data_IF_561186438509
#
_entry.id   IF_561186438509
#
_cell.length_a   1.000
_cell.length_b   1.000
_cell.length_c   1.000
_cell.angle_alpha   90.00
_cell.angle_beta   90.00
_cell.angle_gamma   90.00
#
_symmetry.space_group_name_H-M   'P 1'
#
loop_
_entity.id
_entity.type
_entity.pdbx_description
1 polymer ?
#
# COMPACT_ATOMS: atom_id res chain seq x y z
N UNK A 1 52.93 -61.60 17.54
CA UNK A 1 52.73 -60.62 16.51
C UNK A 1 51.40 -60.41 15.74
N UNK A 2 50.13 -60.35 16.90
CA UNK A 2 49.11 -60.17 16.86
C UNK A 2 47.93 -59.27 17.58
N UNK A 3 49.01 -58.61 18.87
CA UNK A 3 47.99 -57.42 19.53
C UNK A 3 48.06 -56.16 19.00
N UNK A 4 48.83 -55.73 18.43
CA UNK A 4 49.49 -54.37 17.54
C UNK A 4 47.90 -53.62 16.83
N UNK A 5 47.61 -54.47 15.97
CA UNK A 5 46.75 -54.02 15.14
C UNK A 5 44.98 -53.77 15.51
N UNK A 6 44.84 -54.51 17.11
CA UNK A 6 43.07 -54.71 17.25
C UNK A 6 43.13 -53.07 17.73
N UNK A 7 44.42 -52.46 18.63
CA UNK A 7 44.61 -51.45 18.83
C UNK A 7 44.64 -50.48 18.23
N UNK A 8 45.11 -50.61 17.21
CA UNK A 8 45.27 -49.42 16.05
C UNK A 8 44.14 -49.35 15.38
N UNK A 9 42.90 -50.26 15.28
CA UNK A 9 41.83 -50.41 15.06
C UNK A 9 40.63 -49.51 15.43
N UNK A 10 40.91 -49.76 17.02
CA UNK A 10 39.86 -49.06 17.59
C UNK A 10 40.19 -47.77 18.01
N UNK A 11 41.37 -47.50 17.68
CA UNK A 11 41.80 -45.99 17.45
C UNK A 11 41.43 -45.29 16.72
N UNK A 12 41.34 -45.50 15.51
CA UNK A 12 40.55 -45.40 14.16
C UNK A 12 39.16 -44.95 14.60
N UNK A 13 38.37 -46.39 14.57
CA UNK A 13 36.94 -45.94 15.00
C UNK A 13 36.94 -44.64 16.44
N UNK A 14 37.91 -44.72 17.62
CA UNK A 14 37.67 -44.02 18.35
C UNK A 14 37.82 -42.05 17.62
N UNK A 15 38.89 -42.12 16.67
CA UNK A 15 39.20 -40.72 16.34
C UNK A 15 38.20 -40.82 15.03
N UNK A 16 37.55 -41.28 14.33
CA UNK A 16 36.52 -41.44 12.94
C UNK A 16 35.13 -40.73 13.88
N UNK A 17 34.81 -41.17 15.51
CA UNK A 17 33.88 -40.92 16.22
C UNK A 17 34.08 -39.78 16.91
N UNK A 18 35.16 -39.24 17.19
CA UNK A 18 35.48 -38.06 17.73
C UNK A 18 35.42 -36.33 16.53
N UNK A 19 35.56 -36.96 15.35
CA UNK A 19 35.41 -36.33 14.32
C UNK A 19 33.70 -35.73 14.00
N UNK A 20 33.35 -36.83 13.68
CA UNK A 20 31.90 -36.65 13.30
C UNK A 20 30.98 -36.16 15.24
N UNK A 21 32.02 -36.42 15.78
CA UNK A 21 31.27 -35.55 16.85
C UNK A 21 31.71 -33.82 17.16
N UNK A 22 32.51 -33.67 16.31
CA UNK A 22 32.94 -32.01 16.32
C UNK A 22 32.21 -31.63 15.80
N UNK A 23 31.96 -32.33 14.55
CA UNK A 23 31.10 -31.74 13.83
C UNK A 23 29.84 -31.06 13.83
N UNK A 24 28.73 -32.01 15.21
CA UNK A 24 27.63 -31.65 15.79
C UNK A 24 27.65 -30.44 17.09
N UNK A 25 28.95 -30.09 17.24
CA UNK A 25 28.67 -29.22 18.44
C UNK A 25 29.21 -27.43 17.84
N UNK A 26 29.66 -27.58 16.39
CA UNK A 26 29.91 -26.44 15.61
C UNK A 26 29.19 -25.30 15.43
N UNK A 27 28.88 -24.81 16.96
CA UNK A 27 28.13 -23.57 16.41
C UNK A 27 28.25 -23.17 15.05
N UNK A 28 27.45 -22.32 14.75
CA UNK A 28 27.42 -21.60 13.37
C UNK A 28 27.95 -20.08 13.70
N UNK A 29 29.06 -20.25 12.70
CA UNK A 29 30.10 -19.33 12.30
C UNK A 29 29.31 -18.51 12.20
N UNK A 30 29.09 -17.17 13.16
CA UNK A 30 28.53 -15.59 12.84
C UNK A 30 29.51 -15.23 11.71
N UNK A 31 29.18 -15.00 10.61
CA UNK A 31 29.77 -14.19 9.60
C UNK A 31 30.18 -12.84 10.17
N UNK A 32 31.45 -12.32 10.85
CA UNK A 32 31.79 -11.42 11.14
C UNK A 32 31.40 -9.83 9.87
N UNK A 33 30.39 -9.36 10.04
CA UNK A 33 29.69 -8.29 9.59
C UNK A 33 30.60 -7.05 9.62
N UNK A 34 32.02 -7.09 9.23
CA UNK A 34 32.89 -5.55 9.30
C UNK A 34 33.80 -5.85 8.11
N UNK A 35 33.28 -6.95 6.72
CA UNK A 35 33.83 -6.86 5.55
C UNK A 35 33.04 -6.05 4.67
N UNK A 36 33.23 -4.43 4.54
CA UNK A 36 32.85 -3.58 3.91
C UNK A 36 33.43 -4.35 2.08
N UNK A 37 32.47 -4.77 1.44
CA UNK A 37 32.09 -4.74 0.09
C UNK A 37 31.20 -3.42 -0.65
N UNK A 38 31.82 -2.87 -1.79
CA UNK A 38 31.54 -1.85 -2.00
C UNK A 38 30.08 -1.39 -2.17
N UNK A 39 29.74 -0.45 -1.42
CA UNK A 39 28.13 -0.30 -1.72
C UNK A 39 28.15 0.95 -3.91
N UNK A 40 27.29 -0.92 -4.34
CA UNK A 40 26.69 -0.13 -5.17
C UNK A 40 25.47 1.16 -4.76
N UNK A 41 25.48 2.19 -5.60
CA UNK A 41 24.56 3.31 -5.51
C UNK A 41 23.15 2.70 -4.75
N UNK A 42 22.45 2.66 -3.87
CA UNK A 42 21.35 2.43 -3.53
C UNK A 42 20.91 3.36 -4.21
N UNK A 43 19.81 2.61 -5.50
CA UNK A 43 18.87 3.58 -6.15
C UNK A 43 17.70 3.97 -4.86
N UNK A 44 17.61 5.56 -5.12
CA UNK A 44 16.68 6.13 -3.76
C UNK A 44 15.30 5.55 -3.66
N UNK A 45 15.06 4.50 -3.06
CA UNK A 45 14.01 4.17 -2.74
C UNK A 45 12.96 5.04 -3.14
N UNK A 46 12.20 4.78 -4.19
CA UNK A 46 10.97 5.33 -4.59
C UNK A 46 10.00 5.02 -3.68
N UNK A 47 9.24 6.29 -2.93
CA UNK A 47 8.25 5.97 -2.51
C UNK A 47 6.87 5.22 -3.50
N UNK A 48 6.76 3.95 -3.44
CA UNK A 48 5.75 3.95 -3.90
C UNK A 48 4.80 4.20 -3.83
N UNK A 49 3.64 4.90 -4.61
CA UNK A 49 2.70 6.10 -4.36
C UNK A 49 1.37 4.30 -3.86
N UNK A 50 0.98 4.62 -2.88
CA UNK A 50 -0.09 3.62 -2.28
C UNK A 50 -0.93 2.61 -3.49
N UNK A 51 -1.14 1.68 -3.32
CA UNK A 51 -1.94 0.85 -3.73
C UNK A 51 -3.15 0.89 -4.16
N UNK A 52 -3.49 1.42 -4.96
CA UNK A 52 -5.00 1.90 -5.20
C UNK A 52 -5.94 1.10 -4.93
N UNK A 53 -5.06 -0.27 -5.10
CA UNK A 53 -6.14 -1.57 -5.38
C UNK A 53 -6.73 -2.10 -6.50
N UNK A 54 -6.93 -1.46 -7.83
CA UNK A 54 -6.76 -1.08 -9.12
C UNK A 54 -6.38 -2.14 -9.53
N UNK A 55 -6.84 -3.18 -10.36
CA UNK A 55 -5.65 -4.04 -11.12
C UNK A 55 -4.93 -3.62 -11.95
N UNK A 56 -5.23 -2.53 -12.74
CA UNK A 56 -4.40 -1.46 -13.68
C UNK A 56 -3.80 -0.75 -13.06
N UNK A 57 -3.90 -0.23 -11.97
CA UNK A 57 -2.99 0.88 -11.25
C UNK A 57 -1.40 1.40 -11.86
N UNK A 58 -0.68 0.28 -12.71
CA UNK A 58 0.36 0.26 -12.81
C UNK A 58 0.55 0.93 -14.38
N UNK A 59 -0.16 0.37 -15.02
CA UNK A 59 -0.68 1.11 -16.34
C UNK A 59 -1.11 2.51 -16.12
N UNK A 60 -2.17 3.02 -15.11
CA UNK A 60 -2.41 4.36 -14.90
C UNK A 60 -1.39 5.13 -14.46
N UNK A 61 -0.59 4.72 -13.78
CA UNK A 61 0.71 5.30 -13.08
C UNK A 61 1.43 5.76 -13.99
N UNK A 62 1.86 4.62 -15.46
CA UNK A 62 2.70 4.83 -16.33
C UNK A 62 2.13 5.89 -17.11
N UNK A 63 0.80 5.85 -18.00
CA UNK A 63 0.03 6.85 -18.46
C UNK A 63 0.60 7.82 -18.14
N UNK A 64 0.56 8.52 -16.30
CA UNK A 64 0.21 9.65 -16.02
C UNK A 64 1.72 10.33 -16.33
N UNK A 65 2.54 9.33 -15.60
CA UNK A 65 4.40 9.96 -15.54
C UNK A 65 4.90 10.60 -17.23
N UNK A 66 3.91 9.70 -18.38
CA UNK A 66 4.50 9.98 -19.68
C UNK A 66 3.67 11.08 -20.25
N UNK A 67 2.38 11.17 -19.16
CA UNK A 67 1.75 12.56 -20.11
C UNK A 67 2.94 13.89 -19.04
N UNK A 68 3.00 13.64 -17.33
CA UNK A 68 3.57 14.69 -16.71
C UNK A 68 5.00 14.96 -17.44
N UNK A 69 5.58 13.99 -18.30
CA UNK A 69 6.87 14.77 -18.96
C UNK A 69 6.06 15.93 -20.09
N UNK A 70 5.22 16.17 -20.54
CA UNK A 70 4.57 17.15 -21.50
C UNK A 70 4.48 18.61 -20.46
N UNK A 71 5.23 19.70 -20.52
CA UNK A 71 5.32 21.10 -19.41
C UNK A 71 3.66 21.66 -19.70
N UNK A 72 3.09 21.66 -21.38
CA UNK A 72 1.92 22.35 -21.52
C UNK A 72 0.78 21.13 -21.05
N UNK A 73 0.51 19.84 -20.76
CA UNK A 73 -0.39 18.87 -20.42
C UNK A 73 -0.49 19.25 -18.64
N UNK A 74 1.37 18.75 -18.12
CA UNK A 74 1.29 19.18 -16.58
C UNK A 74 0.51 20.11 -16.08
N UNK A 75 1.06 21.21 -16.42
CA UNK A 75 0.14 23.05 -16.03
C UNK A 75 -1.46 22.48 -16.24
N UNK A 76 -2.15 21.68 -17.44
CA UNK A 76 -3.24 21.98 -17.27
C UNK A 76 -4.09 20.73 -16.63
N UNK A 77 -2.93 19.85 -15.84
CA UNK A 77 -3.62 18.83 -14.83
C UNK A 77 -3.05 19.13 -13.27
N UNK A 78 -2.45 20.31 -12.91
CA UNK A 78 -2.49 21.12 -12.22
C UNK A 78 -3.32 21.79 -11.37
N UNK A 79 -4.34 22.27 -12.67
CA UNK A 79 -5.39 23.29 -12.80
C UNK A 79 -6.31 22.52 -12.77
N UNK A 80 -7.00 21.72 -12.97
CA UNK A 80 -8.03 20.92 -13.58
C UNK A 80 -8.87 20.59 -12.30
N UNK A 81 -9.81 20.65 -12.34
CA UNK A 81 -10.90 20.33 -10.96
C UNK A 81 -11.55 18.83 -11.41
N UNK A 82 -11.15 18.26 -9.99
CA UNK A 82 -11.53 16.64 -10.81
C UNK A 82 -12.83 16.79 -11.17
N UNK A 83 -13.93 17.37 -10.82
CA UNK A 83 -15.11 17.46 -11.87
C UNK A 83 -15.00 17.36 -13.63
N UNK A 84 -13.96 18.39 -13.75
CA UNK A 84 -13.17 18.60 -15.31
C UNK A 84 -12.44 17.26 -15.62
N UNK A 85 -11.98 16.90 -14.98
CA UNK A 85 -11.07 15.78 -15.04
C UNK A 85 -12.51 14.38 -15.97
N UNK A 86 -13.11 14.45 -14.72
CA UNK A 86 -14.30 13.57 -15.12
C UNK A 86 -15.18 14.03 -16.20
N UNK A 87 -15.31 15.18 -16.57
CA UNK A 87 -16.04 15.49 -17.18
C UNK A 87 -15.32 15.47 -19.09
N UNK A 88 -14.32 14.69 -19.12
CA UNK A 88 -13.28 14.31 -20.32
C UNK A 88 -12.72 15.61 -21.04
N UNK A 89 -12.86 16.98 -20.38
CA UNK A 89 -12.03 18.26 -20.70
C UNK A 89 -10.60 17.78 -21.13
N UNK A 90 -10.08 17.14 -20.28
CA UNK A 90 -8.62 16.92 -20.30
C UNK A 90 -8.66 15.83 -21.15
N UNK A 91 -9.32 14.80 -21.39
CA UNK A 91 -8.70 14.34 -22.85
C UNK A 91 -8.85 14.69 -24.06
N UNK A 92 -9.44 15.72 -24.25
CA UNK A 92 -9.32 16.83 -25.69
C UNK A 92 -7.97 17.34 -25.76
N UNK A 93 -7.35 17.89 -24.31
CA UNK A 93 -5.56 18.65 -24.57
C UNK A 93 -4.98 17.42 -24.80
N UNK A 94 -5.24 16.12 -25.30
CA UNK A 94 -4.17 14.79 -25.77
C UNK A 94 -3.89 15.24 -27.17
N UNK A 95 -4.63 16.04 -27.61
CA UNK A 95 -4.42 16.20 -29.21
C UNK A 95 -3.45 17.13 -29.26
N UNK A 96 -2.83 18.02 -28.25
CA UNK A 96 -1.78 19.02 -28.37
C UNK A 96 -0.66 18.52 -27.73
N UNK A 97 -0.43 17.68 -27.48
CA UNK A 97 0.72 17.26 -26.29
C UNK A 97 1.70 16.59 -27.89
N UNK A 98 3.09 16.33 -27.60
CA UNK A 98 4.15 16.48 -28.37
C UNK A 98 4.41 14.84 -29.04
N UNK A 99 4.68 14.70 -30.21
CA UNK A 99 4.68 13.70 -30.75
C UNK A 99 5.40 12.07 -30.17
N UNK A 100 6.31 12.95 -29.98
CA UNK A 100 6.98 11.49 -28.55
C UNK A 100 6.13 10.96 -27.48
N UNK A 101 5.57 12.00 -26.83
CA UNK A 101 4.48 11.55 -25.96
C UNK A 101 3.63 10.42 -26.63
N UNK A 102 3.11 11.05 -27.62
CA UNK A 102 2.21 9.91 -28.24
C UNK A 102 2.56 9.17 -28.94
N UNK A 103 3.64 8.85 -29.17
CA UNK A 103 4.73 7.21 -29.61
C UNK A 103 4.07 6.74 -28.52
N UNK A 104 4.87 7.20 -27.40
CA UNK A 104 5.08 6.06 -25.84
C UNK A 104 3.56 5.92 -25.48
N UNK A 105 2.93 6.48 -25.29
CA UNK A 105 1.37 6.52 -25.08
C UNK A 105 0.97 5.54 -25.83
N UNK A 106 1.20 4.86 -27.14
CA UNK A 106 0.70 4.01 -27.98
C UNK A 106 1.59 2.97 -27.54
N UNK A 107 2.58 2.48 -27.57
CA UNK A 107 3.41 1.35 -27.05
C UNK A 107 2.66 1.27 -25.45
N UNK A 108 2.45 1.85 -24.39
CA UNK A 108 1.95 1.98 -23.14
C UNK A 108 0.58 1.11 -23.59
N UNK A 109 0.12 1.79 -24.82
CA UNK A 109 -1.38 1.07 -24.62
C UNK A 109 -1.23 -1.02 -25.13
N UNK A 110 -0.29 -0.71 -26.50
CA UNK A 110 0.13 -1.80 -26.45
C UNK A 110 0.46 -3.16 -25.63
N UNK A 111 1.21 -2.74 -24.57
CA UNK A 111 1.99 -3.68 -23.61
C UNK A 111 0.92 -4.12 -22.74
N UNK A 112 0.03 -3.09 -22.56
CA UNK A 112 -1.27 -2.96 -21.34
C UNK A 112 -2.04 -3.75 -22.29
N UNK A 113 -2.68 -4.09 -23.65
CA UNK A 113 -3.24 -5.11 -24.57
C UNK A 113 -2.60 -6.58 -24.56
N UNK A 114 -1.45 -6.20 -24.84
CA UNK A 114 -0.46 -7.50 -25.15
C UNK A 114 -0.37 -8.56 -23.45
N UNK A 115 -0.26 -7.61 -21.93
CA UNK A 115 -0.67 -8.18 -21.13
C UNK A 115 -2.28 -8.48 -20.40
N UNK A 116 -3.20 -7.78 -21.11
CA UNK A 116 -4.77 -8.37 -21.16
C UNK A 116 -4.96 -9.73 -21.94
N UNK A 117 -4.25 -10.22 -22.89
CA UNK A 117 -4.61 -11.05 -23.95
C UNK A 117 -3.94 -12.37 -23.29
N UNK A 118 -2.56 -11.71 -22.54
CA UNK A 118 -2.06 -13.21 -21.99
C UNK A 118 -2.78 -13.41 -20.52
N UNK A 119 -3.37 -12.95 -19.87
CA UNK A 119 -4.32 -13.30 -18.63
C UNK A 119 -5.69 -14.14 -19.31
N UNK A 120 -5.87 -13.48 -20.30
CA UNK A 120 -7.59 -13.63 -20.82
C UNK A 120 -6.36 -15.49 -21.40
N UNK A 121 -5.72 -15.22 -22.05
CA UNK A 121 -5.12 -16.64 -22.83
C UNK A 121 -4.93 -17.42 -21.55
N UNK A 122 -4.13 -17.31 -19.95
CA UNK A 122 -4.29 -17.89 -19.22
C UNK A 122 -4.97 -18.46 -18.61
N UNK A 123 -6.32 -17.59 -18.00
CA UNK A 123 -7.89 -18.20 -17.56
C UNK A 123 -8.16 -19.12 -18.60
N UNK A 124 -8.07 -19.09 -19.99
CA UNK A 124 -8.67 -20.11 -20.87
C UNK A 124 -8.44 -21.87 -21.13
N UNK A 125 -6.86 -21.59 -20.53
CA UNK A 125 -5.71 -22.78 -20.46
C UNK A 125 -6.07 -23.20 -19.10
N UNK A 126 -6.55 -22.96 -18.52
CA UNK A 126 -7.28 -23.14 -16.57
C UNK A 126 -8.36 -23.45 -17.03
N UNK A 127 -9.50 -23.25 -17.63
CA UNK A 127 -10.98 -23.74 -18.04
C UNK A 127 -11.14 -24.78 -19.18
N UNK A 128 -9.94 -25.51 -19.20
CA UNK A 128 -10.07 -26.48 -20.38
C UNK A 128 -11.55 -26.37 -21.38
N UNK A 129 -11.16 -25.28 -22.49
CA UNK A 129 -11.71 -25.18 -23.80
C UNK A 129 -13.42 -25.27 -23.74
N UNK A 130 -13.93 -23.96 -23.70
CA UNK A 130 -14.52 -22.81 -24.27
C UNK A 130 -13.90 -22.50 -25.40
N UNK A 131 -14.37 -22.48 -26.99
CA UNK A 131 -14.17 -21.61 -27.63
C UNK A 131 -14.23 -20.02 -27.64
N UNK A 132 -14.34 -19.42 -26.25
CA UNK A 132 -14.35 -18.10 -26.88
C UNK A 132 -13.86 -17.20 -27.31
N UNK A 133 -14.93 -16.34 -27.98
CA UNK A 133 -13.74 -15.24 -28.67
C UNK A 133 -12.88 -14.44 -27.93
N UNK A 134 -11.61 -14.33 -28.09
CA UNK A 134 -10.37 -13.41 -27.00
C UNK A 134 -10.82 -12.05 -27.51
N UNK A 135 -11.36 -11.43 -28.12
CA UNK A 135 -12.03 -10.29 -28.25
C UNK A 135 -13.44 -9.63 -27.66
N UNK A 136 -13.55 -10.53 -27.44
CA UNK A 136 -15.09 -10.71 -26.89
C UNK A 136 -15.23 -10.51 -25.14
N UNK A 137 -13.72 -11.11 -24.77
CA UNK A 137 -12.89 -11.22 -23.48
C UNK A 137 -12.60 -10.09 -23.34
N UNK A 138 -11.87 -9.11 -24.13
CA UNK A 138 -11.80 -8.07 -23.61
C UNK A 138 -12.29 -7.07 -23.57
N UNK A 139 -13.55 -7.10 -24.39
CA UNK A 139 -14.89 -6.20 -23.90
C UNK A 139 -15.22 -6.24 -22.24
N UNK A 140 -14.91 -6.85 -21.68
CA UNK A 140 -14.54 -6.94 -20.10
C UNK A 140 -13.95 -5.51 -19.30
N UNK A 141 -12.41 -5.20 -20.08
CA UNK A 141 -11.75 -4.49 -19.48
C UNK A 141 -12.53 -3.32 -19.76
N UNK A 142 -13.11 -2.04 -19.35
CA UNK A 142 -13.88 -1.55 -19.59
C UNK A 142 -12.92 -0.35 -19.54
N UNK A 143 -11.76 -0.17 -18.83
CA UNK A 143 -10.52 0.87 -18.79
C UNK A 143 -9.94 1.19 -20.20
N UNK A 144 -10.17 0.38 -21.50
CA UNK A 144 -9.85 0.62 -22.63
C UNK A 144 -10.17 0.26 -23.77
N UNK A 145 -9.76 1.26 -25.03
CA UNK A 145 -10.91 0.97 -26.42
C UNK A 145 -10.07 -0.57 -27.12
N UNK A 146 -10.90 -1.57 -26.95
CA UNK A 146 -10.53 -2.64 -27.57
C UNK A 146 -10.33 -2.36 -29.43
N UNK A 147 -11.53 -1.76 -29.76
CA UNK A 147 -12.12 -1.52 -31.27
C UNK A 147 -10.20 -1.13 -32.08
N UNK A 148 -9.78 -0.45 -31.52
CA UNK A 148 -8.23 0.31 -31.96
C UNK A 148 -6.88 -0.01 -30.55
N UNK A 149 -6.91 -1.31 -30.97
CA UNK A 149 -5.54 -1.67 -29.96
C UNK A 149 -4.28 -0.93 -29.98
N UNK A 150 -3.78 -0.43 -31.07
CA UNK A 150 -2.82 0.41 -31.51
C UNK A 150 -2.24 1.52 -31.45
N UNK A 151 -3.44 2.46 -31.13
CA UNK A 151 -3.24 3.86 -31.06
C UNK A 151 -3.84 4.38 -29.88
N UNK A 152 -3.21 4.84 -29.22
CA UNK A 152 -3.92 5.58 -27.97
C UNK A 152 -4.46 7.18 -28.09
N UNK A 153 -6.02 6.80 -28.13
CA UNK A 153 -6.43 8.52 -28.31
C UNK A 153 -6.97 9.30 -27.42
N UNK A 154 -7.62 10.16 -27.53
CA UNK A 154 -8.59 11.07 -26.37
C UNK A 154 -9.29 10.40 -26.25
N UNK A 155 -10.09 9.06 -26.24
CA UNK A 155 -11.62 8.48 -25.56
C UNK A 155 -10.51 7.31 -25.09
N UNK A 156 -9.52 6.72 -25.27
CA UNK A 156 -8.73 5.56 -24.29
C UNK A 156 -8.76 6.41 -22.90
N UNK A 157 -7.75 7.86 -23.04
CA UNK A 157 -7.71 8.65 -21.78
C UNK A 157 -9.10 8.63 -20.91
N UNK A 158 -10.06 9.07 -21.81
CA UNK A 158 -11.67 9.72 -20.82
C UNK A 158 -12.35 8.34 -20.28
N UNK A 159 -12.00 7.03 -21.31
CA UNK A 159 -12.13 5.50 -20.65
C UNK A 159 -11.58 4.81 -19.54
N UNK A 160 -9.82 5.07 -19.57
CA UNK A 160 -9.48 5.35 -18.31
C UNK A 160 -9.20 6.15 -17.17
N UNK A 161 -10.03 7.36 -17.22
CA UNK A 161 -10.12 8.18 -15.71
C UNK A 161 -11.63 7.55 -15.50
N UNK A 162 -12.43 6.96 -16.54
CA UNK A 162 -13.86 7.25 -15.65
C UNK A 162 -13.46 5.79 -15.32
N UNK A 163 -13.30 4.66 -16.01
CA UNK A 163 -13.11 3.76 -15.05
C UNK A 163 -12.48 3.77 -13.44
N UNK A 164 -11.08 4.31 -13.74
CA UNK A 164 -10.47 4.11 -12.30
C UNK A 164 -10.85 5.07 -11.38
N UNK A 165 -12.30 5.88 -11.78
CA UNK A 165 -12.96 6.68 -10.98
C UNK A 165 -14.33 6.04 -10.36
N UNK A 166 -14.86 5.22 -11.34
CA UNK A 166 -15.98 4.43 -10.79
C UNK A 166 -15.49 3.17 -10.37
N UNK A 167 -14.13 2.51 -10.49
CA UNK A 167 -13.76 1.38 -9.57
C UNK A 167 -13.89 1.85 -8.59
N UNK A 168 -12.74 3.18 -7.66
CA UNK A 168 -12.47 3.46 -6.54
C UNK A 168 -13.94 4.02 -6.17
N UNK A 169 -14.61 4.98 -6.44
CA UNK A 169 -15.84 5.11 -5.97
C UNK A 169 -16.59 3.67 -5.79
N UNK A 170 -16.84 2.34 -6.73
CA UNK A 170 -17.29 1.21 -5.48
C UNK A 170 -16.36 0.95 -4.81
N UNK A 171 -15.36 0.97 -5.01
CA UNK A 171 -14.67 0.27 -3.69
C UNK A 171 -14.57 1.19 -2.34
N UNK A 172 -14.51 1.68 -2.40
CA UNK A 172 -15.27 2.74 -1.05
C UNK A 172 -16.58 2.93 -1.01
N UNK A 173 -17.58 2.64 -1.77
CA UNK A 173 -18.96 2.51 -1.05
C UNK A 173 -19.12 1.09 -0.82
N UNK A 174 -18.64 0.39 -1.79
CA UNK A 174 -18.55 -1.10 -0.91
C UNK A 174 -18.04 -1.25 0.49
N UNK A 175 -17.04 -1.16 0.84
CA UNK A 175 -16.26 -0.70 2.02
C UNK A 175 -16.95 0.13 3.11
N UNK A 176 -17.60 1.15 2.96
CA UNK A 176 -18.33 1.33 3.31
C UNK A 176 -20.07 0.87 4.25
N UNK A 177 -20.79 -0.24 2.92
CA UNK A 177 -21.68 -0.62 3.19
C UNK A 177 -21.21 -1.69 3.81
N UNK A 178 -20.00 -2.25 3.39
CA UNK A 178 -19.52 -4.16 4.30
C UNK A 178 -19.74 -3.31 5.81
N UNK A 179 -18.71 -2.42 6.73
CA UNK A 179 -18.50 -1.82 7.43
C UNK A 179 -20.28 -1.76 8.53
N UNK A 180 -21.27 -0.86 7.56
CA UNK A 180 -22.78 -0.75 8.22
C UNK A 180 -23.11 -1.78 8.06
N UNK A 181 -23.05 -3.15 7.64
CA UNK A 181 -23.90 -4.18 7.59
C UNK A 181 -23.02 -4.98 8.85
N UNK A 182 -21.78 -4.67 9.11
CA UNK A 182 -20.88 -5.43 10.39
C UNK A 182 -21.32 -4.56 11.69
N UNK A 183 -21.59 -3.21 11.28
CA UNK A 183 -22.12 -2.52 12.69
C UNK A 183 -23.43 -3.05 13.06
N UNK A 184 -24.28 -3.08 12.35
CA UNK A 184 -25.45 -3.66 12.68
C UNK A 184 -26.01 -4.79 12.71
N UNK A 185 -25.00 -6.08 12.38
CA UNK A 185 -25.25 -7.28 13.02
C UNK A 185 -24.69 -7.58 14.38
N UNK A 186 -23.43 -6.41 14.91
CA UNK A 186 -22.88 -6.65 16.11
C UNK A 186 -23.92 -6.21 16.84
N UNK A 187 -24.47 -4.81 16.59
CA UNK A 187 -25.90 -4.41 17.15
C UNK A 187 -26.75 -5.28 17.70
N UNK A 188 -26.92 -5.76 16.15
CA UNK A 188 -28.09 -7.20 16.75
C UNK A 188 -27.56 -8.04 17.58
N UNK A 189 -26.64 -8.20 17.28
CA UNK A 189 -26.03 -9.75 18.31
C UNK A 189 -26.21 -9.15 19.77
N UNK A 190 -25.35 -8.23 20.18
CA UNK A 190 -25.39 -7.04 21.42
C UNK A 190 -26.84 -7.26 21.94
N UNK A 191 -28.23 -7.05 20.91
CA UNK A 191 -29.08 -6.88 21.66
C UNK A 191 -29.66 -8.37 21.85
N UNK A 192 -29.53 -9.23 21.21
CA UNK A 192 -29.71 -11.22 21.59
C UNK A 192 -29.24 -11.17 22.84
N UNK A 193 -27.54 -11.26 23.00
CA UNK A 193 -26.96 -10.95 23.92
C UNK A 193 -27.96 -10.64 25.54
N UNK A 194 -28.42 -9.26 25.37
CA UNK A 194 -28.74 -8.45 26.57
C UNK A 194 -29.96 -9.26 26.97
N UNK A 195 -30.89 -9.87 26.01
CA UNK A 195 -32.32 -10.53 26.36
C UNK A 195 -31.81 -11.70 27.17
N UNK A 196 -31.10 -12.46 27.09
CA UNK A 196 -30.43 -14.23 27.58
C UNK A 196 -30.00 -13.42 28.81
N UNK A 197 -29.77 -12.05 29.37
CA UNK A 197 -29.35 -11.89 30.70
C UNK A 197 -30.33 -11.82 31.65
N UNK A 198 -30.01 -11.75 33.33
CA UNK A 198 -30.80 -11.14 34.32
C UNK A 198 -30.92 -10.12 34.07
N UNK A 199 -32.04 -9.29 34.91
CA UNK A 199 -32.23 -7.56 34.85
C UNK A 199 -30.67 -7.03 35.52
N UNK A 200 -30.17 -7.57 36.68
CA UNK A 200 -29.12 -6.47 36.55
C UNK A 200 -27.90 -6.84 36.37
N UNK A 201 -27.43 -7.77 35.69
CA UNK A 201 -26.13 -8.36 35.05
C UNK A 201 -26.22 -7.22 33.46
N UNK A 202 -27.89 -7.56 32.77
CA UNK A 202 -27.71 -5.86 31.72
C UNK A 202 -27.35 -4.65 32.01
N UNK A 203 -28.54 -4.13 32.98
CA UNK A 203 -27.79 -3.05 33.79
C UNK A 203 -25.88 -2.93 33.87
N UNK A 204 -25.63 -3.86 34.22
CA UNK A 204 -23.91 -3.60 34.17
C UNK A 204 -23.45 -3.83 32.92
N UNK A 205 -23.75 -4.52 32.23
CA UNK A 205 -23.15 -4.44 30.66
C UNK A 205 -23.50 -3.35 29.86
N UNK A 206 -24.71 -2.89 29.98
CA UNK A 206 -25.61 -1.23 29.19
C UNK A 206 -24.48 -0.20 29.84
N UNK A 207 -24.13 -0.48 31.34
CA UNK A 207 -23.16 0.43 32.03
C UNK A 207 -22.17 0.53 31.75
N UNK A 208 -21.20 -0.54 30.96
CA UNK A 208 -20.16 -0.79 30.64
C UNK A 208 -19.73 -0.58 29.21
N UNK A 209 -20.79 -0.67 28.06
CA UNK A 209 -21.12 -0.21 26.88
C UNK A 209 -20.92 1.15 27.32
N UNK A 210 -21.75 1.97 27.81
CA UNK A 210 -21.98 3.21 27.70
C UNK A 210 -20.83 3.95 28.39
N UNK A 211 -20.47 3.05 29.25
CA UNK A 211 -18.81 4.02 29.53
C UNK A 211 -17.38 3.76 28.58
N UNK A 212 -17.62 2.25 27.57
CA UNK A 212 -16.73 2.39 26.56
C UNK A 212 -16.92 3.65 25.55
N UNK A 213 -18.33 3.70 25.09
CA UNK A 213 -18.65 4.68 24.17
C UNK A 213 -18.43 6.15 24.65
N UNK A 214 -18.24 5.92 25.88
CA UNK A 214 -17.73 7.94 26.47
C UNK A 214 -16.66 7.98 26.43
N UNK A 215 -15.62 6.69 26.47
CA UNK A 215 -14.32 6.71 26.34
C UNK A 215 -13.73 7.37 24.85
N UNK A 216 -14.42 6.28 23.84
CA UNK A 216 -14.36 6.20 22.56
C UNK A 216 -14.85 7.78 21.92
N UNK A 217 -15.81 8.50 22.41
CA UNK A 217 -16.24 9.68 22.61
C UNK A 217 -15.09 11.01 22.65
N UNK A 218 -14.73 10.94 23.94
CA UNK A 218 -13.45 11.18 24.56
C UNK A 218 -11.97 10.75 24.21
N UNK A 219 -11.79 10.83 22.79
CA UNK A 219 -10.33 10.58 22.29
C UNK A 219 -9.75 11.73 21.86
N UNK A 220 -8.51 12.25 22.14
CA UNK A 220 -8.24 13.72 21.72
C UNK A 220 -8.14 13.22 19.69
N UNK A 221 -8.43 14.54 19.32
CA UNK A 221 -8.50 14.57 17.48
C UNK A 221 -7.16 14.34 16.70
N UNK A 222 -7.21 12.86 16.08
CA UNK A 222 -5.69 12.47 15.66
C UNK A 222 -5.72 13.03 14.33
N UNK A 223 -4.60 13.61 13.88
CA UNK A 223 -4.27 14.56 12.93
C UNK A 223 -3.95 13.41 11.83
N UNK A 224 -4.21 13.28 10.10
CA UNK A 224 -3.83 13.21 9.24
C UNK A 224 -2.14 13.12 9.04
N UNK A 225 -1.58 11.91 8.68
CA UNK A 225 -0.06 11.91 8.52
C UNK A 225 0.25 12.84 7.34
N UNK A 226 1.60 13.56 7.80
CA UNK A 226 1.79 14.63 6.55
C UNK A 226 0.85 16.06 6.63
N UNK A 227 -0.19 15.87 7.67
CA UNK A 227 -1.17 17.35 7.59
C UNK A 227 -0.71 18.58 8.24
N UNK A 228 -0.93 19.28 7.52
CA UNK A 228 -0.21 20.68 8.10
C UNK A 228 -0.65 21.08 9.48
N UNK A 229 -1.51 20.86 10.72
CA UNK A 229 -2.01 20.44 11.94
C UNK A 229 -1.33 19.51 12.31
N UNK A 230 -0.73 18.51 11.69
CA UNK A 230 0.46 16.75 12.61
C UNK A 230 1.48 18.00 12.48
N UNK A 231 2.13 19.00 11.14
CA UNK A 231 3.50 19.16 11.68
C UNK A 231 3.70 20.36 12.55
N UNK A 232 2.31 21.36 13.16
CA UNK A 232 2.12 22.17 14.01
C UNK A 232 2.37 21.57 15.14
N UNK A 233 1.56 20.40 15.54
CA UNK A 233 1.54 19.33 16.99
C UNK A 233 3.13 19.57 17.05
N UNK A 234 3.91 19.00 16.14
CA UNK A 234 5.12 18.58 15.80
C UNK A 234 6.38 19.75 16.73
N UNK A 235 6.12 20.76 15.91
CA UNK A 235 6.72 21.81 16.15
C UNK A 235 6.18 22.93 17.82
N UNK A 236 4.96 22.31 18.17
CA UNK A 236 4.37 22.97 19.24
C UNK A 236 5.35 22.27 20.57
N UNK A 237 4.80 20.58 20.27
CA UNK A 237 5.59 19.94 21.02
C UNK A 237 6.42 19.31 21.80
N UNK A 238 7.04 19.38 20.34
CA UNK A 238 8.67 18.68 20.21
C UNK A 238 9.66 19.75 19.70
N UNK A 239 9.24 20.97 19.06
CA UNK A 239 10.36 22.17 19.07
C UNK A 239 10.29 23.22 20.32
N UNK A 240 8.76 23.39 20.49
CA UNK A 240 8.49 24.31 21.89
C UNK A 240 8.82 25.48 21.10
N UNK A 241 8.17 25.69 19.54
CA UNK A 241 7.85 26.58 18.99
C UNK A 241 6.57 27.09 19.01
N UNK A 242 6.49 28.17 18.21
CA UNK A 242 4.70 28.97 18.75
C UNK A 242 4.21 28.35 16.78
N UNK A 243 3.14 27.94 17.35
CA UNK A 243 2.10 27.41 16.13
C UNK A 243 1.57 28.46 15.36
N UNK A 244 1.28 29.75 15.24
CA UNK A 244 1.45 31.03 14.77
C UNK A 244 2.67 31.50 13.71
N UNK A 245 3.82 31.08 14.21
CA UNK A 245 5.23 30.96 13.40
C UNK A 245 5.73 29.98 12.89
N UNK A 246 4.48 28.77 12.33
CA UNK A 246 4.83 27.63 11.86
C UNK A 246 4.93 27.73 9.96
N UNK A 247 6.62 27.60 9.50
CA UNK A 247 7.36 27.93 8.49
C UNK A 247 7.14 26.55 8.16
N UNK A 248 6.63 25.51 7.27
CA UNK A 248 7.17 24.06 6.82
C UNK A 248 8.73 24.32 6.08
N UNK A 249 9.31 25.49 6.00
CA UNK A 249 10.90 25.31 5.46
C UNK A 249 11.55 25.30 6.75
N UNK A 250 11.22 25.93 7.37
CA UNK A 250 11.88 26.05 8.98
C UNK A 250 12.00 25.09 9.59
N UNK A 251 10.58 24.33 9.26
CA UNK A 251 10.48 23.03 10.15
C UNK A 251 11.44 22.10 9.71
N UNK A 252 11.53 21.78 8.26
CA UNK A 252 12.19 20.79 7.43
C UNK A 252 13.57 21.02 7.21
N UNK A 253 13.90 21.94 7.64
CA UNK A 253 15.36 22.77 7.94
C UNK A 253 16.10 22.10 9.10
N UNK A 254 15.10 22.29 10.17
CA UNK A 254 15.38 21.89 12.15
C UNK A 254 15.84 20.25 12.10
N UNK A 255 14.78 19.67 11.00
CA UNK A 255 14.37 18.05 11.39
C UNK A 255 15.50 17.37 9.52
N UNK A 256 15.87 18.34 9.49
CA UNK A 256 16.50 17.60 8.07
C UNK A 256 17.85 17.79 7.87
N UNK A 257 18.72 17.70 9.05
CA UNK A 257 20.49 18.04 8.34
C UNK A 257 21.22 16.58 9.13
N UNK A 258 20.52 15.61 9.23
CA UNK A 258 21.65 14.50 9.38
C UNK A 258 21.28 13.48 8.75
N UNK A 259 22.82 13.11 7.92
CA UNK A 259 22.74 12.07 6.39
C UNK A 259 22.07 10.91 6.67
N UNK A 260 20.49 10.66 7.32
CA UNK A 260 19.84 9.69 6.77
C UNK A 260 18.13 10.07 7.05
N UNK A 261 17.77 9.45 6.06
CA UNK A 261 16.29 9.53 5.41
C UNK A 261 15.05 10.28 6.75
N UNK A 262 14.44 11.09 6.31
CA UNK A 262 13.82 11.23 7.04
C UNK A 262 13.10 11.36 8.33
N UNK A 263 13.99 11.91 9.21
CA UNK A 263 13.49 12.07 10.87
C UNK A 263 12.10 12.68 11.11
N UNK A 264 12.23 13.91 10.47
CA UNK A 264 10.76 14.60 10.53
C UNK A 264 9.83 13.63 10.26
N UNK A 265 9.70 12.67 8.79
CA UNK A 265 8.13 11.84 9.34
C UNK A 265 8.48 10.96 9.49
N UNK A 266 9.12 10.31 10.25
CA UNK A 266 9.65 9.07 11.29
C UNK A 266 8.66 9.69 12.99
N UNK A 267 8.97 10.64 12.76
CA UNK A 267 8.71 11.35 14.54
C UNK A 267 6.88 12.13 13.96
N UNK A 268 6.76 12.01 13.02
CA UNK A 268 4.95 12.22 12.35
C UNK A 268 4.78 10.88 12.19
N UNK A 269 5.26 9.62 11.57
CA UNK A 269 4.75 7.90 11.84
C UNK A 269 4.42 7.79 13.21
N UNK A 270 5.86 7.83 13.59
CA UNK A 270 5.89 7.23 15.64
C UNK A 270 5.14 7.70 15.97
N UNK A 271 4.53 9.08 15.92
CA UNK A 271 3.70 10.17 16.88
C UNK A 271 2.39 9.75 16.69
N UNK A 272 2.00 9.30 15.30
CA UNK A 272 0.52 8.67 14.85
C UNK A 272 0.18 7.06 15.44
N UNK A 273 1.30 6.58 15.02
CA UNK A 273 1.20 5.47 15.66
C UNK A 273 0.86 4.78 16.93
N UNK A 274 1.54 5.75 17.91
CA UNK A 274 1.46 5.89 19.34
C UNK A 274 -0.05 6.03 19.45
N UNK A 275 -0.44 7.39 19.17
CA UNK A 275 -1.81 7.62 19.04
C UNK A 275 -2.83 7.17 18.63
N UNK A 276 -2.63 6.39 17.52
CA UNK A 276 -3.43 4.97 16.86
C UNK A 276 -3.73 3.77 17.96
N UNK A 277 -2.00 3.43 18.29
CA UNK A 277 -2.23 2.31 19.12
C UNK A 277 -2.87 2.15 20.69
N UNK A 278 -2.89 3.26 21.08
CA UNK A 278 -3.69 4.07 22.14
C UNK A 278 -4.99 4.19 22.01
N UNK A 279 -5.34 4.69 20.86
CA UNK A 279 -6.62 4.89 20.70
C UNK A 279 -7.46 3.25 20.23
N UNK A 280 -6.80 2.23 19.10
CA UNK A 280 -7.12 1.19 18.62
C UNK A 280 -7.03 -0.29 20.32
N UNK A 281 -5.77 0.20 20.89
CA UNK A 281 -6.34 -0.44 22.45
C UNK A 281 -7.42 -0.23 23.19
N UNK A 282 -7.86 0.96 22.82
CA UNK A 282 -9.34 1.72 23.83
C UNK A 282 -10.20 1.46 22.68
N UNK A 283 -10.24 0.75 21.82
CA UNK A 283 -11.00 0.48 20.68
C UNK A 283 -10.92 -1.18 20.75
N UNK A 284 -10.45 -1.71 20.83
CA UNK A 284 -10.15 -3.76 21.02
C UNK A 284 -10.38 -3.93 22.75
N UNK A 285 -10.36 -3.39 23.21
CA UNK A 285 -10.86 -3.47 24.90
C UNK A 285 -12.19 -3.48 24.55
N UNK A 286 -12.96 -2.64 23.38
CA UNK A 286 -14.67 -2.57 23.62
C UNK A 286 -15.25 -3.92 22.70
N UNK A 287 -14.14 -5.02 22.32
CA UNK A 287 -14.53 -6.46 21.23
C UNK A 287 -14.35 -7.40 21.94
#
# INVERSE_FOLDING_TARGET
MKMRWRTSLQQYYFLSATCLLITLEAVPIDIDKTKVQNTQPVESAKIEPPDTGLYYDEYLKQVIDVLETDKHFREKLQKADIEEIKSGRLSKELDLVSHHVRTKLDELKRQEVGRLRMLIKAKLDSLQDIGMDHQALLKQFDHLNHVNPDKFESTDLDMLIKAATSDLEHYDRTRHEEFKKYEMMKEHERREYLKTLNEEKRKEEESKFEEMKKKHENHPKVNHPGSKDQLKEVWEETDGLDPNDFDPKTFFKLHGNRFDTNIALYICYLKRLYLLYSSLISAMVCY
#
